data_IF_058533448786
#
_entry.id   IF_058533448786
#
_cell.length_a   1.000
_cell.length_b   1.000
_cell.length_c   1.000
_cell.angle_alpha   90.00
_cell.angle_beta   90.00
_cell.angle_gamma   90.00
#
_symmetry.space_group_name_H-M   'P 1'
#
loop_
_entity.id
_entity.type
_entity.pdbx_description
1 polymer ?
#
# COMPACT_ATOMS: atom_id res chain seq x y z
N UNK A 1 -19.39 3.97 -2.05
CA UNK A 1 -18.27 5.30 -2.37
C UNK A 1 -17.31 5.49 -1.29
N UNK A 2 -16.30 4.86 -2.20
CA UNK A 2 -14.51 4.61 -1.41
C UNK A 2 -13.83 6.17 -1.83
N UNK A 3 -13.06 6.53 -0.84
CA UNK A 3 -12.46 8.10 -1.32
C UNK A 3 -11.87 7.47 -2.70
N UNK A 4 -11.10 6.32 -2.98
CA UNK A 4 -10.19 6.28 -4.60
C UNK A 4 -11.31 6.26 -5.66
N UNK A 5 -12.51 6.62 -5.56
CA UNK A 5 -13.14 6.15 -6.93
C UNK A 5 -13.15 8.03 -6.86
N UNK A 6 -13.20 8.62 -6.03
CA UNK A 6 -13.17 10.20 -6.05
C UNK A 6 -12.13 10.57 -6.69
N UNK A 7 -11.19 9.90 -6.43
CA UNK A 7 -9.64 10.43 -6.70
C UNK A 7 -9.57 10.04 -8.03
N UNK A 8 -10.25 8.88 -8.35
CA UNK A 8 -10.13 8.58 -10.15
C UNK A 8 -10.82 9.25 -10.98
N UNK A 9 -12.23 10.34 -10.38
CA UNK A 9 -12.60 11.05 -11.21
C UNK A 9 -11.96 12.36 -11.86
N UNK A 10 -11.12 12.31 -10.32
CA UNK A 10 -10.43 13.79 -10.94
C UNK A 10 -9.23 13.50 -11.42
N UNK A 11 -8.59 12.26 -11.90
CA UNK A 11 -7.52 11.73 -12.82
C UNK A 11 -8.02 11.44 -14.55
N UNK A 12 -6.50 12.20 -14.90
CA UNK A 12 -7.09 11.81 -16.66
C UNK A 12 -6.57 10.65 -16.74
N UNK A 13 -6.75 9.57 -15.72
CA UNK A 13 -6.39 7.87 -16.84
C UNK A 13 -5.38 7.53 -15.82
N UNK A 14 -4.92 8.77 -14.77
CA UNK A 14 -3.30 8.00 -14.05
C UNK A 14 -3.27 8.41 -12.42
N UNK A 15 -3.17 7.82 -11.71
CA UNK A 15 -2.86 7.93 -10.50
C UNK A 15 -1.33 7.39 -10.13
N UNK A 16 -0.72 8.26 -9.32
CA UNK A 16 0.38 7.91 -8.40
C UNK A 16 0.22 8.17 -6.74
N UNK A 17 0.16 6.59 -5.90
CA UNK A 17 -0.33 6.64 -4.90
C UNK A 17 1.18 6.52 -4.06
N UNK A 18 1.10 7.58 -3.38
CA UNK A 18 2.53 7.21 -2.23
C UNK A 18 1.28 7.24 -1.03
N UNK A 19 2.02 5.99 -0.33
CA UNK A 19 1.14 6.16 0.90
C UNK A 19 2.11 4.93 2.23
N UNK A 20 2.09 5.19 3.12
CA UNK A 20 2.24 3.95 4.37
C UNK A 20 1.94 2.54 3.94
N UNK A 21 2.71 1.50 4.32
CA UNK A 21 2.33 -0.18 4.25
C UNK A 21 2.40 -0.10 5.50
N UNK A 22 1.52 -1.55 5.80
CA UNK A 22 1.97 -2.39 6.62
C UNK A 22 1.63 -4.23 6.37
N UNK A 23 1.92 -4.79 7.15
CA UNK A 23 1.78 -6.63 6.94
C UNK A 23 2.14 -6.92 6.08
N UNK A 24 3.57 -6.62 5.60
CA UNK A 24 3.93 -6.63 4.21
C UNK A 24 3.88 -8.30 3.56
N UNK A 25 4.53 -9.27 4.58
CA UNK A 25 4.63 -10.30 4.54
C UNK A 25 3.05 -11.28 4.02
N UNK A 26 2.17 -10.59 4.48
CA UNK A 26 0.85 -11.03 4.31
C UNK A 26 0.13 -10.95 2.62
N UNK A 27 -0.34 -11.52 1.89
CA UNK A 27 -0.38 -12.30 0.82
C UNK A 27 -2.30 -11.47 0.17
N UNK A 28 -2.87 -11.63 1.22
CA UNK A 28 -4.50 -11.53 1.59
C UNK A 28 -4.40 -10.24 1.95
N UNK A 29 -5.43 -9.35 1.28
CA UNK A 29 -5.98 -8.05 1.60
C UNK A 29 -5.99 -7.99 3.25
N UNK A 30 -5.26 -6.94 3.91
CA UNK A 30 -5.14 -6.44 5.26
C UNK A 30 -5.07 -5.18 5.97
N UNK A 31 -4.68 -5.17 6.70
CA UNK A 31 -4.80 -3.40 7.48
C UNK A 31 -3.87 -4.22 9.11
N UNK A 32 -3.16 -2.95 9.28
CA UNK A 32 -2.38 -2.92 10.65
C UNK A 32 -2.98 -1.50 11.10
N UNK A 33 -3.39 -1.98 12.54
CA UNK A 33 -3.89 -0.68 13.33
C UNK A 33 -2.79 -0.36 14.03
N UNK A 34 -2.62 0.88 14.59
CA UNK A 34 -1.82 1.80 15.49
C UNK A 34 -2.49 2.63 16.92
N UNK A 35 -2.56 1.53 17.80
CA UNK A 35 -3.26 1.80 19.05
C UNK A 35 -2.81 3.51 19.62
N UNK A 36 -1.70 3.39 19.39
CA UNK A 36 -0.51 4.43 20.31
C UNK A 36 0.07 5.26 18.76
N UNK A 37 1.05 6.23 18.80
CA UNK A 37 2.04 6.49 17.57
C UNK A 37 3.35 5.61 17.59
N UNK A 38 2.98 4.67 17.26
CA UNK A 38 3.56 3.35 16.63
C UNK A 38 3.96 3.85 15.27
N UNK A 39 3.53 4.63 14.81
CA UNK A 39 3.96 5.18 13.24
C UNK A 39 4.76 6.52 13.11
N UNK A 40 5.89 6.51 13.45
CA UNK A 40 7.13 8.01 13.41
C UNK A 40 6.70 8.81 14.35
N UNK A 41 5.56 8.80 15.95
CA UNK A 41 5.45 9.43 16.49
C UNK A 41 4.24 10.53 15.78
N UNK A 42 3.53 9.84 14.47
CA UNK A 42 2.59 11.00 14.00
C UNK A 42 0.94 10.54 14.51
N UNK A 43 0.76 11.34 15.67
CA UNK A 43 -0.75 10.80 15.92
C UNK A 43 -1.85 11.13 14.81
N UNK A 44 -1.56 11.32 13.66
CA UNK A 44 -2.73 11.71 12.70
C UNK A 44 -2.91 10.41 11.87
N UNK A 45 -2.28 8.95 12.18
CA UNK A 45 -2.07 7.91 11.49
C UNK A 45 -2.44 6.93 12.18
N UNK A 46 -3.77 6.65 12.15
CA UNK A 46 -3.44 5.57 13.41
C UNK A 46 -3.22 4.12 12.39
N UNK A 47 -3.11 3.70 11.04
CA UNK A 47 -3.80 2.50 10.59
C UNK A 47 -2.79 2.39 9.77
N UNK A 48 -2.22 1.44 8.94
CA UNK A 48 -1.71 1.20 7.31
C UNK A 48 -2.16 -0.39 6.34
N UNK A 49 -2.40 -0.04 5.56
CA UNK A 49 -3.14 -1.18 4.65
C UNK A 49 -1.57 -1.77 4.57
N UNK A 50 -2.11 -3.07 4.06
CA UNK A 50 -0.88 -4.05 2.95
C UNK A 50 -0.94 -3.94 1.64
N UNK A 51 0.07 -4.26 0.89
CA UNK A 51 -0.63 -3.91 -0.76
C UNK A 51 -1.39 -4.71 -1.39
N UNK A 52 -1.58 -6.01 -0.99
CA UNK A 52 -2.55 -6.48 -2.00
C UNK A 52 -3.94 -6.14 -1.31
N UNK A 53 -4.71 -5.18 -0.59
CA UNK A 53 -5.53 -4.63 -0.25
C UNK A 53 -5.49 -3.54 -0.91
N UNK A 54 -4.47 -2.67 -0.96
CA UNK A 54 -4.04 -1.04 -1.81
C UNK A 54 -4.53 -1.48 -3.47
N UNK A 55 -4.03 -2.44 -4.15
CA UNK A 55 -3.94 -3.23 -5.44
C UNK A 55 -5.49 -3.44 -5.91
N UNK A 56 -5.95 -4.75 -4.70
CA UNK A 56 -7.66 -4.38 -4.74
C UNK A 56 -8.45 -3.79 -4.88
N UNK A 57 -8.38 -2.19 -4.30
CA UNK A 57 -9.34 -0.95 -4.05
C UNK A 57 -8.87 -0.28 -5.37
N UNK A 58 -7.83 -0.14 -5.97
CA UNK A 58 -7.40 0.62 -6.88
C UNK A 58 -7.99 -0.42 -8.07
N UNK A 59 -7.40 -1.43 -8.12
CA UNK A 59 -8.79 -2.78 -9.41
C UNK A 59 -10.11 -2.57 -9.60
N UNK A 60 -10.37 -2.60 -8.40
CA UNK A 60 -11.95 -2.43 -8.00
C UNK A 60 -12.20 -0.91 -8.61
N UNK A 61 -11.43 0.16 -8.29
CA UNK A 61 -12.06 1.66 -8.78
C UNK A 61 -11.35 1.95 -10.46
N UNK A 62 -11.17 0.72 -11.13
CA UNK A 62 -11.18 0.82 -12.34
C UNK A 62 -9.83 0.84 -13.12
N UNK A 63 -8.96 0.99 -12.24
CA UNK A 63 -7.24 0.94 -12.60
C UNK A 63 -7.09 -0.02 -12.84
N UNK A 64 -6.48 -0.99 -14.34
CA UNK A 64 -6.26 -2.21 -14.47
C UNK A 64 -4.68 -2.36 -14.21
N UNK A 65 -3.99 -1.16 -14.43
CA UNK A 65 -2.43 -1.73 -14.21
C UNK A 65 -1.80 -1.11 -13.06
N UNK A 66 -1.53 -1.75 -12.28
CA UNK A 66 -0.94 -1.29 -10.71
C UNK A 66 0.60 -1.48 -10.94
N UNK A 67 1.66 -0.51 -11.42
CA UNK A 67 2.58 -1.03 -10.86
C UNK A 67 3.52 -0.48 -9.64
N UNK A 68 3.98 -1.41 -8.73
CA UNK A 68 4.14 -1.20 -7.68
C UNK A 68 5.61 -0.66 -7.13
N UNK A 69 6.50 0.07 -6.57
CA UNK A 69 7.69 0.79 -6.30
C UNK A 69 7.97 0.30 -4.80
N UNK A 70 8.82 0.11 -4.25
CA UNK A 70 9.52 0.07 -2.52
C UNK A 70 10.83 0.49 -2.85
N UNK A 71 11.44 1.02 -1.75
CA UNK A 71 12.75 1.67 -1.26
C UNK A 71 13.77 -0.32 -1.00
N UNK A 72 13.16 -0.78 -0.50
CA UNK A 72 14.23 -2.04 -0.46
C UNK A 72 14.40 -2.52 -1.45
N UNK A 73 15.81 -3.71 -1.56
CA UNK A 73 16.38 -4.62 -2.71
C UNK A 73 15.35 -5.87 -2.70
N UNK A 74 14.93 -6.05 -4.00
CA UNK A 74 13.86 -7.49 -3.70
C UNK A 74 14.71 -8.39 -3.01
N UNK A 75 15.55 -8.85 -2.54
CA UNK A 75 16.25 -9.41 -1.39
C UNK A 75 15.43 -9.71 -0.37
N UNK A 76 15.20 -8.56 0.16
CA UNK A 76 14.00 -8.50 1.82
C UNK A 76 12.74 -8.70 1.32
N UNK A 77 12.42 -8.71 -0.01
CA UNK A 77 10.99 -9.80 0.03
C UNK A 77 10.82 -11.03 0.39
N UNK A 78 11.80 -11.70 0.43
CA UNK A 78 12.06 -13.27 -0.11
C UNK A 78 12.45 -13.79 1.51
N UNK A 79 13.31 -13.09 2.08
CA UNK A 79 13.60 -12.89 3.93
C UNK A 79 12.76 -12.61 4.36
N UNK A 80 12.01 -12.08 4.59
CA UNK A 80 10.84 -11.69 5.89
C UNK A 80 9.74 -13.07 5.73
N UNK A 81 9.81 -14.02 4.80
CA UNK A 81 9.05 -15.19 5.28
C UNK A 81 9.81 -16.62 6.34
N UNK A 82 11.42 -16.17 6.49
CA UNK A 82 11.97 -16.91 7.47
C UNK A 82 12.37 -16.41 8.87
N UNK A 83 12.97 -14.98 9.07
CA UNK A 83 13.53 -15.10 10.15
C UNK A 83 12.15 -14.08 10.99
N UNK A 84 12.11 -14.36 12.36
CA UNK A 84 12.40 -13.62 13.47
C UNK A 84 11.43 -13.95 14.46
N UNK A 85 11.58 -14.22 15.41
CA UNK A 85 10.65 -14.49 16.97
C UNK A 85 10.88 -12.84 17.52
N UNK A 86 11.36 -12.08 17.04
CA UNK A 86 11.40 -10.70 18.18
C UNK A 86 10.28 -9.92 17.60
N UNK A 87 8.97 -9.94 18.17
CA UNK A 87 7.49 -9.21 17.38
C UNK A 87 7.75 -7.54 17.39
N UNK A 88 8.95 -6.72 18.26
CA UNK A 88 8.64 -4.90 17.86
C UNK A 88 9.47 -4.45 17.35
N UNK A 89 10.83 -4.92 17.21
CA UNK A 89 11.83 -4.20 15.81
C UNK A 89 11.71 -4.60 14.40
N UNK A 90 10.91 -5.71 14.13
CA UNK A 90 10.80 -6.70 12.88
C UNK A 90 9.94 -5.21 12.28
N UNK A 91 8.20 -5.31 12.98
CA UNK A 91 7.14 -4.37 12.68
C UNK A 91 7.63 -3.12 12.41
N UNK A 92 8.74 -2.21 12.91
CA UNK A 92 9.78 -0.98 12.79
C UNK A 92 10.03 -0.82 11.26
N UNK A 93 10.81 -2.27 10.67
CA UNK A 93 11.56 -2.17 9.83
C UNK A 93 10.56 -2.60 8.03
N UNK A 94 9.29 -2.89 8.34
CA UNK A 94 9.12 -3.63 7.67
C UNK A 94 6.99 -2.42 7.32
N UNK A 95 7.46 -1.08 7.95
CA UNK A 95 6.59 -0.15 7.55
C UNK A 95 7.56 0.96 7.07
N UNK A 96 6.99 0.89 5.91
CA UNK A 96 7.58 1.60 4.89
C UNK A 96 6.58 3.00 3.84
N UNK A 97 6.79 3.87 3.04
CA UNK A 97 5.68 4.13 2.07
C UNK A 97 6.24 3.51 0.73
N UNK A 98 5.32 3.46 -0.09
CA UNK A 98 5.49 2.60 -0.55
C UNK A 98 4.68 3.69 -2.08
N UNK A 99 5.02 3.44 -3.68
CA UNK A 99 4.47 4.23 -4.33
C UNK A 99 4.18 2.97 -5.52
N UNK A 100 2.76 3.90 -6.20
CA UNK A 100 1.80 2.64 -6.77
C UNK A 100 1.56 3.45 -7.93
N UNK A 101 2.10 2.91 -9.07
CA UNK A 101 1.81 3.86 -10.30
C UNK A 101 0.44 2.89 -10.99
N UNK A 102 -0.80 3.69 -10.53
CA UNK A 102 -2.00 3.17 -11.45
C UNK A 102 -2.62 4.00 -12.32
N UNK A 103 -2.91 2.70 -13.42
CA UNK A 103 -3.51 3.65 -15.02
C UNK A 103 -5.03 2.58 -15.58
N UNK A 104 -5.61 4.11 -15.74
CA UNK A 104 -7.19 3.14 -16.05
C UNK A 104 -6.70 3.66 -17.84
N UNK A 105 -7.05 3.76 -18.64
CA UNK A 105 -8.35 4.19 -20.01
C UNK A 105 -9.04 5.30 -19.45
N UNK A 106 -9.15 6.45 -19.96
CA UNK A 106 -10.35 7.50 -19.87
C UNK A 106 -11.39 7.25 -20.23
N UNK A 107 -11.90 7.70 -20.39
CA UNK A 107 -13.57 7.18 -20.72
C UNK A 107 -13.61 8.23 -21.81
N UNK A 108 -13.52 7.74 -23.11
CA UNK A 108 -13.38 8.52 -24.48
C UNK A 108 -12.48 8.42 -25.29
N UNK A 109 -11.62 7.53 -24.99
CA UNK A 109 -10.53 7.02 -25.67
C UNK A 109 -11.05 5.87 -26.79
N UNK A 110 -11.72 5.66 -27.79
CA UNK A 110 -12.02 4.81 -28.68
C UNK A 110 -11.96 5.48 -30.01
#
# INVERSE_FOLDING_TARGET
MTAIERVASVTGGRLILETEVGLRWLRRPAAEFFPTTELKADPTNWWAPNPAWIRGMLERSGFQKVVTYSRLPLRDRVWGSISDRSSQGVRRRLRQRMVFHASRQPDGAS
#
